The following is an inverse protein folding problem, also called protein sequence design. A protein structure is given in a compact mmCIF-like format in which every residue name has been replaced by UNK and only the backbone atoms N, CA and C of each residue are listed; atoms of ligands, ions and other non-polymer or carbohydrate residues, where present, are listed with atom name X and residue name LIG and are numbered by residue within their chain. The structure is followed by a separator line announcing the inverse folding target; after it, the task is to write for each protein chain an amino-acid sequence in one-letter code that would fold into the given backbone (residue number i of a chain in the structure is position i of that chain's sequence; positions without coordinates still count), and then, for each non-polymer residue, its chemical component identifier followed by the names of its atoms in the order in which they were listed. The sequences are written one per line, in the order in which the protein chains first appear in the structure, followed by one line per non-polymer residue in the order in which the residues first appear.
data_IF_288183459757
#
_entry.id   IF_288183459757
#
_cell.length_a   1.000
_cell.length_b   1.000
_cell.length_c   1.000
_cell.angle_alpha   90.00
_cell.angle_beta   90.00
_cell.angle_gamma   90.00
#
_symmetry.space_group_name_H-M   'P 1'
#
loop_
_entity.id
_entity.type
_entity.pdbx_description
1 polymer ?
#
# COMPACT_ATOMS: atom_id res chain seq x y z
N UNK A 1 16.32 -79.33 -24.78
CA UNK A 1 16.72 -79.89 -26.42
C UNK A 1 16.71 -78.27 -27.22
N UNK A 2 17.25 -78.02 -27.54
CA UNK A 2 17.98 -78.34 -28.98
C UNK A 2 18.67 -76.78 -29.45
N UNK A 3 20.22 -76.89 -28.86
CA UNK A 3 21.11 -76.50 -30.14
C UNK A 3 20.61 -74.83 -30.76
N UNK A 4 21.77 -74.00 -30.15
CA UNK A 4 22.72 -73.63 -30.95
C UNK A 4 23.13 -73.80 -32.39
N UNK A 5 23.60 -72.61 -33.89
CA UNK A 5 24.05 -72.18 -34.16
C UNK A 5 24.62 -71.02 -34.38
N UNK A 6 26.15 -70.62 -33.77
CA UNK A 6 26.67 -69.70 -34.44
C UNK A 6 27.18 -69.23 -36.00
N UNK A 7 27.01 -67.95 -36.26
CA UNK A 7 27.57 -67.52 -37.64
C UNK A 7 28.17 -66.88 -37.66
N UNK A 8 29.49 -67.17 -38.24
CA UNK A 8 30.47 -66.16 -38.23
C UNK A 8 30.76 -64.86 -39.28
N UNK A 9 31.49 -63.83 -39.07
CA UNK A 9 32.27 -62.89 -39.76
C UNK A 9 31.46 -61.70 -40.82
N UNK A 10 31.45 -60.77 -40.47
CA UNK A 10 32.45 -59.97 -41.71
C UNK A 10 33.36 -58.90 -40.76
N UNK A 11 34.02 -58.11 -40.33
CA UNK A 11 35.07 -57.05 -40.38
C UNK A 11 34.52 -56.13 -41.63
N UNK A 12 34.17 -55.09 -41.52
CA UNK A 12 34.89 -53.83 -42.50
C UNK A 12 35.04 -52.46 -41.81
N UNK A 13 35.81 -52.15 -41.92
CA UNK A 13 36.36 -50.82 -41.89
C UNK A 13 35.50 -49.56 -42.43
N UNK A 14 35.13 -49.19 -41.45
CA UNK A 14 34.79 -47.27 -41.74
C UNK A 14 35.44 -46.43 -41.15
N UNK A 15 36.46 -45.83 -42.12
CA UNK A 15 37.18 -44.74 -41.59
C UNK A 15 36.11 -43.36 -40.93
N UNK A 16 36.96 -43.21 -39.81
CA UNK A 16 37.15 -41.48 -39.28
C UNK A 16 36.43 -40.71 -40.50
N UNK A 17 35.35 -39.57 -39.85
CA UNK A 17 35.34 -39.25 -40.64
C UNK A 17 34.80 -37.55 -39.02
N UNK A 18 35.79 -37.87 -38.38
CA UNK A 18 35.56 -36.74 -36.82
C UNK A 18 35.90 -35.24 -37.73
N UNK A 19 35.61 -34.44 -37.49
CA UNK A 19 36.08 -32.94 -37.78
C UNK A 19 34.88 -32.09 -38.93
N UNK A 20 34.88 -31.09 -38.41
CA UNK A 20 33.77 -30.09 -38.53
C UNK A 20 32.46 -29.83 -38.18
N UNK A 21 32.21 -29.81 -36.83
CA UNK A 21 30.76 -30.07 -36.21
C UNK A 21 30.95 -29.50 -35.05
N UNK A 22 32.00 -28.66 -34.36
CA UNK A 22 31.95 -28.05 -32.89
C UNK A 22 32.48 -26.89 -32.34
N UNK A 23 32.15 -25.94 -33.72
CA UNK A 23 32.29 -24.35 -33.42
C UNK A 23 31.22 -23.33 -33.93
N UNK A 24 30.06 -24.20 -33.43
CA UNK A 24 28.63 -23.10 -34.14
C UNK A 24 27.90 -23.05 -32.67
N UNK A 25 27.95 -23.54 -31.60
CA UNK A 25 27.43 -23.07 -30.27
C UNK A 25 28.00 -22.01 -28.96
N UNK A 26 27.96 -21.28 -29.69
CA UNK A 26 29.29 -20.63 -28.40
C UNK A 26 28.71 -18.64 -28.58
N UNK A 27 28.16 -18.39 -29.68
CA UNK A 27 27.41 -17.05 -29.71
C UNK A 27 25.59 -16.59 -29.64
N UNK A 28 25.07 -17.81 -28.81
CA UNK A 28 24.09 -17.06 -28.42
C UNK A 28 24.23 -16.66 -27.01
N UNK A 29 25.62 -15.80 -26.64
CA UNK A 29 25.59 -15.17 -25.48
C UNK A 29 24.56 -14.38 -25.24
N UNK A 30 23.40 -14.23 -24.60
CA UNK A 30 22.08 -14.16 -24.14
C UNK A 30 22.35 -12.32 -24.06
N UNK A 31 21.55 -11.85 -24.97
CA UNK A 31 20.72 -10.61 -24.62
C UNK A 31 20.37 -10.59 -23.69
N UNK A 32 20.60 -10.22 -22.51
CA UNK A 32 19.78 -9.91 -21.31
C UNK A 32 19.10 -8.90 -21.62
N UNK A 33 17.89 -9.17 -22.01
CA UNK A 33 16.74 -7.83 -22.04
C UNK A 33 17.10 -6.94 -21.02
N UNK A 34 17.75 -5.29 -21.25
CA UNK A 34 18.04 -4.45 -20.42
C UNK A 34 16.64 -4.26 -20.03
N UNK A 35 16.16 -4.14 -19.07
CA UNK A 35 15.26 -3.81 -18.38
C UNK A 35 15.58 -2.03 -19.04
N UNK A 36 14.10 -1.80 -19.42
CA UNK A 36 14.16 -0.50 -19.43
C UNK A 36 13.89 0.53 -18.59
N UNK A 37 15.22 1.23 -18.47
CA UNK A 37 15.21 2.23 -17.53
C UNK A 37 14.58 3.33 -17.33
N UNK A 38 13.84 3.09 -18.29
CA UNK A 38 12.90 4.38 -18.33
C UNK A 38 11.25 4.18 -18.15
N UNK A 39 11.12 2.46 -18.01
CA UNK A 39 10.12 2.46 -17.98
C UNK A 39 9.78 2.06 -16.50
N UNK A 40 8.27 2.54 -15.97
CA UNK A 40 8.11 2.77 -14.10
C UNK A 40 6.56 1.95 -14.61
N UNK A 41 6.59 0.76 -14.22
CA UNK A 41 5.22 0.01 -13.66
C UNK A 41 4.44 0.82 -12.45
N UNK A 42 3.65 1.26 -12.12
CA UNK A 42 2.78 2.13 -11.02
C UNK A 42 2.09 1.11 -10.32
N UNK A 43 2.07 0.52 -9.52
CA UNK A 43 1.07 -0.53 -9.07
C UNK A 43 0.10 0.24 -7.79
N UNK A 44 -1.66 0.19 -8.46
CA UNK A 44 -2.18 1.18 -7.75
C UNK A 44 -3.17 0.09 -7.21
N UNK A 45 -3.20 0.01 -5.75
CA UNK A 45 -4.26 -1.15 -4.93
C UNK A 45 -5.86 -1.00 -5.39
N UNK A 46 -6.42 0.27 -5.45
CA UNK A 46 -7.56 0.44 -6.39
C UNK A 46 -8.65 0.32 -4.08
N UNK A 47 -7.82 1.77 -4.06
CA UNK A 47 -8.57 1.54 -1.81
C UNK A 47 -8.80 3.24 -2.01
N UNK A 48 -9.70 3.36 -2.60
CA UNK A 48 -10.85 4.64 -2.06
C UNK A 48 -10.83 5.36 -0.86
N UNK A 49 -10.17 6.31 -0.65
CA UNK A 49 -10.41 7.49 -1.25
C UNK A 49 -9.06 7.86 -2.16
N UNK A 50 -7.64 7.09 -1.14
CA UNK A 50 -6.39 6.97 -2.12
C UNK A 50 -5.93 7.17 -3.21
N UNK A 51 -6.71 5.89 -3.98
CA UNK A 51 -6.64 5.68 -5.37
C UNK A 51 -8.14 5.15 -5.82
N UNK A 52 -8.33 5.75 -7.24
CA UNK A 52 -10.02 4.98 -7.46
C UNK A 52 -9.98 4.69 -8.92
N UNK A 53 -9.89 3.43 -8.79
CA UNK A 53 -9.32 2.80 -10.24
C UNK A 53 -10.45 2.30 -10.96
N UNK A 54 -11.84 2.24 -10.24
CA UNK A 54 -12.91 2.49 -11.57
C UNK A 54 -14.02 3.87 -11.13
N UNK A 55 -15.46 3.41 -11.33
CA UNK A 55 -16.30 4.37 -11.60
C UNK A 55 -16.53 5.51 -11.64
N UNK A 56 -17.27 6.38 -11.27
CA UNK A 56 -17.61 7.34 -11.63
C UNK A 56 -16.63 8.47 -10.75
N UNK A 57 -16.05 8.47 -10.11
CA UNK A 57 -14.48 9.18 -9.28
C UNK A 57 -13.22 8.78 -9.92
N UNK A 58 -13.14 7.66 -10.93
CA UNK A 58 -11.82 7.06 -11.40
C UNK A 58 -11.13 8.36 -11.44
N UNK A 59 -9.64 7.95 -11.36
CA UNK A 59 -8.67 8.76 -11.51
C UNK A 59 -8.72 10.35 -10.54
N UNK A 60 -9.52 10.04 -9.20
CA UNK A 60 -9.76 11.31 -8.33
C UNK A 60 -9.52 10.93 -7.08
N UNK A 61 -8.86 9.96 -6.40
CA UNK A 61 -7.88 9.89 -5.58
C UNK A 61 -6.95 10.57 -5.40
N UNK A 62 -6.55 11.31 -4.02
CA UNK A 62 -4.85 12.05 -4.05
C UNK A 62 -4.10 11.00 -4.39
N UNK A 63 -3.79 10.09 -4.47
CA UNK A 63 -2.69 9.18 -4.94
C UNK A 63 -2.49 9.35 -6.23
N UNK A 64 -4.12 8.93 -7.15
CA UNK A 64 -4.16 9.11 -8.79
C UNK A 64 -3.69 10.70 -8.82
N UNK A 65 -4.74 11.93 -8.13
CA UNK A 65 -3.73 13.25 -8.61
C UNK A 65 -2.32 13.50 -8.72
N UNK A 66 -1.52 13.08 -7.56
CA UNK A 66 -0.26 12.93 -7.54
C UNK A 66 0.42 12.22 -8.31
N UNK A 67 0.13 11.01 -9.04
CA UNK A 67 0.80 10.63 -9.79
C UNK A 67 0.79 10.98 -11.27
N UNK A 68 -0.88 11.32 -11.39
CA UNK A 68 -1.03 12.09 -12.58
C UNK A 68 0.17 13.46 -12.86
N UNK A 69 0.14 14.15 -12.03
CA UNK A 69 0.73 15.54 -11.57
C UNK A 69 2.50 14.81 -11.97
N UNK A 70 2.66 13.98 -11.40
CA UNK A 70 4.14 13.08 -12.19
C UNK A 70 4.58 12.49 -13.17
N UNK A 71 3.29 12.31 -13.79
CA UNK A 71 3.13 11.83 -14.92
C UNK A 71 3.67 12.94 -16.02
N UNK A 72 2.68 14.10 -15.73
CA UNK A 72 2.94 15.28 -16.77
C UNK A 72 4.01 16.18 -16.95
N UNK A 73 4.94 15.88 -15.86
CA UNK A 73 6.20 16.57 -15.22
C UNK A 73 8.28 15.27 -15.74
N UNK A 74 6.99 14.20 -15.91
CA UNK A 74 8.68 13.41 -16.53
C UNK A 74 8.28 12.14 -17.24
N UNK A 75 8.24 13.05 -18.96
CA UNK A 75 8.05 12.87 -20.30
C UNK A 75 9.22 11.77 -20.61
N UNK A 76 10.29 11.56 -20.14
CA UNK A 76 11.73 11.06 -20.29
C UNK A 76 10.66 9.36 -19.36
N UNK A 77 10.40 9.30 -18.69
CA UNK A 77 9.89 7.77 -18.10
C UNK A 77 8.23 7.47 -19.28
N UNK A 78 8.46 6.32 -19.48
CA UNK A 78 7.06 5.11 -19.87
C UNK A 78 6.59 4.74 -18.58
N UNK A 79 5.75 5.66 -18.12
CA UNK A 79 4.57 5.39 -16.90
C UNK A 79 3.46 4.36 -17.33
N UNK A 80 3.74 2.70 -16.94
CA UNK A 80 2.06 2.07 -17.10
C UNK A 80 1.46 1.78 -15.51
N UNK A 81 0.32 2.38 -15.66
CA UNK A 81 -0.33 2.41 -14.07
C UNK A 81 -1.58 0.43 -14.50
N UNK A 82 -0.77 -0.01 -13.32
CA UNK A 82 -1.35 -1.15 -13.31
C UNK A 82 -2.72 -1.52 -12.25
N UNK A 83 -3.52 -1.94 -11.88
CA UNK A 83 -4.21 -2.24 -10.97
C UNK A 83 -3.91 -3.49 -10.40
N UNK A 84 -3.27 -3.67 -8.81
CA UNK A 84 -2.95 -4.54 -7.64
C UNK A 84 -3.25 -4.65 -6.67
N UNK A 85 -3.43 -5.14 -6.07
CA UNK A 85 -3.58 -5.87 -4.33
C UNK A 85 -1.82 -5.22 -3.95
N UNK A 86 -2.29 -5.00 -2.44
CA UNK A 86 -1.14 -4.68 -1.83
C UNK A 86 0.13 -5.58 -1.07
N UNK A 87 -0.44 -7.00 -1.13
CA UNK A 87 0.11 -8.31 -1.25
C UNK A 87 0.97 -8.65 -2.37
N UNK A 88 0.28 -8.44 -3.49
CA UNK A 88 0.72 -8.49 -5.08
C UNK A 88 2.16 -7.79 -4.78
N UNK A 89 1.53 -5.92 -4.66
CA UNK A 89 2.73 -4.86 -4.93
C UNK A 89 4.08 -5.35 -3.85
N UNK A 90 3.64 -6.04 -2.92
CA UNK A 90 5.25 -6.40 -1.55
C UNK A 90 5.86 -7.78 -2.48
N UNK A 91 4.99 -8.51 -3.28
CA UNK A 91 5.54 -9.50 -3.56
C UNK A 91 6.57 -9.30 -4.72
N UNK A 92 5.74 -8.59 -5.38
CA UNK A 92 6.78 -8.13 -7.12
C UNK A 92 7.95 -7.17 -6.28
N UNK A 93 8.07 -6.66 -5.53
CA UNK A 93 9.25 -5.80 -4.95
C UNK A 93 9.94 -6.74 -3.78
N UNK A 94 9.53 -7.80 -3.29
CA UNK A 94 10.12 -8.77 -2.80
C UNK A 94 11.13 -9.77 -3.48
N UNK A 95 10.33 -9.83 -5.13
CA UNK A 95 11.23 -10.02 -5.98
C UNK A 95 12.04 -9.40 -6.85
N UNK A 96 12.65 -8.18 -6.93
CA UNK A 96 13.38 -7.52 -7.57
C UNK A 96 12.79 -7.01 -8.49
N UNK A 97 11.44 -7.18 -9.61
CA UNK A 97 11.25 -6.47 -10.37
C UNK A 97 10.59 -4.99 -10.18
N UNK A 98 10.96 -4.25 -11.39
CA UNK A 98 11.31 -2.89 -11.21
C UNK A 98 9.78 -2.13 -11.02
N UNK A 99 9.03 -2.07 -10.26
CA UNK A 99 7.93 -1.54 -9.42
C UNK A 99 7.56 -0.57 -8.72
N UNK A 100 7.14 0.52 -8.55
CA UNK A 100 6.32 1.26 -7.70
C UNK A 100 5.02 1.64 -7.37
N UNK A 101 5.23 2.29 -6.34
CA UNK A 101 3.35 2.55 -5.46
C UNK A 101 3.87 3.80 -4.90
N UNK A 102 2.75 4.41 -5.57
CA UNK A 102 2.41 5.77 -5.41
C UNK A 102 1.97 6.16 -3.68
N UNK A 103 1.83 5.79 -3.09
CA UNK A 103 1.25 6.02 -1.64
C UNK A 103 0.97 4.46 -0.72
N UNK A 104 2.69 4.85 0.08
CA UNK A 104 2.59 3.86 1.35
C UNK A 104 3.37 5.25 2.47
N UNK A 105 2.48 3.65 3.68
CA UNK A 105 3.07 4.40 4.79
C UNK A 105 4.73 3.74 4.86
N UNK A 106 5.46 3.91 5.17
CA UNK A 106 6.85 3.87 5.55
C UNK A 106 6.84 3.19 6.95
N UNK A 107 7.79 1.65 6.54
CA UNK A 107 7.89 0.80 8.07
C UNK A 107 9.18 0.48 7.84
N UNK A 108 9.78 -0.08 8.97
CA UNK A 108 11.21 -1.12 9.28
C UNK A 108 10.72 -2.30 8.13
N UNK A 109 9.57 -3.07 8.29
CA UNK A 109 10.06 -4.25 7.03
C UNK A 109 9.84 -3.84 5.99
N UNK A 110 8.81 -2.82 5.48
CA UNK A 110 9.11 -2.09 3.92
C UNK A 110 10.26 -1.68 3.67
N UNK A 111 11.15 -1.24 4.22
CA UNK A 111 12.79 -0.48 4.01
C UNK A 111 13.60 -1.63 3.80
N UNK A 112 13.63 -2.90 3.73
CA UNK A 112 14.12 -4.06 3.84
C UNK A 112 14.35 -4.20 2.34
N UNK A 113 12.98 -3.74 1.45
CA UNK A 113 12.90 -4.64 -0.11
C UNK A 113 12.32 -3.10 -0.91
N UNK A 114 12.44 -1.99 -0.28
CA UNK A 114 11.31 -0.62 -0.80
C UNK A 114 12.83 0.71 -0.30
N UNK A 115 12.82 1.55 -1.50
CA UNK A 115 13.42 2.58 -1.39
C UNK A 115 11.88 3.69 -1.79
N UNK A 116 12.07 4.90 -0.36
CA UNK A 116 11.32 5.42 0.13
C UNK A 116 11.46 7.12 -0.63
N UNK A 117 10.53 7.51 -1.40
CA UNK A 117 10.34 9.20 -1.59
C UNK A 117 10.64 9.95 -0.33
N UNK A 118 10.73 11.56 -0.19
CA UNK A 118 10.68 12.30 0.47
C UNK A 118 8.97 12.01 1.15
N UNK A 119 8.24 12.24 1.59
CA UNK A 119 6.89 12.75 2.33
C UNK A 119 6.16 13.11 1.03
N UNK A 120 5.06 12.31 0.64
CA UNK A 120 4.55 12.72 -0.91
C UNK A 120 2.96 12.68 -0.36
N UNK A 121 2.56 12.65 0.64
CA UNK A 121 1.50 12.90 1.61
C UNK A 121 1.27 12.75 3.23
N UNK A 122 0.35 13.92 3.08
CA UNK A 122 0.08 14.01 5.07
C UNK A 122 -1.37 14.21 5.00
N UNK A 123 -1.48 13.33 5.87
CA UNK A 123 -2.60 12.77 6.54
C UNK A 123 -2.94 12.95 7.71
N UNK A 124 -4.40 12.77 8.31
CA UNK A 124 -4.66 12.78 9.57
C UNK A 124 -4.25 11.43 10.24
N UNK A 125 -3.97 10.86 11.68
CA UNK A 125 -3.76 9.93 12.03
C UNK A 125 -4.68 8.94 11.54
N UNK A 126 -4.70 7.47 12.16
CA UNK A 126 -5.79 6.59 12.18
C UNK A 126 -6.68 7.14 13.60
N UNK A 127 -7.51 6.49 13.48
CA UNK A 127 -9.21 6.62 14.18
C UNK A 127 -9.21 5.49 14.78
N UNK A 128 -10.17 5.03 15.83
CA UNK A 128 -11.12 3.98 16.55
C UNK A 128 -12.13 4.51 15.68
N UNK A 129 -12.87 3.60 15.19
CA UNK A 129 -14.01 4.26 14.69
C UNK A 129 -15.03 3.59 15.09
N UNK A 130 -16.51 4.01 15.48
CA UNK A 130 -17.34 3.56 16.12
C UNK A 130 -18.52 3.93 15.42
N UNK A 131 -19.46 3.18 15.37
CA UNK A 131 -21.12 3.85 15.23
C UNK A 131 -21.58 4.50 16.77
N UNK A 132 -22.28 5.58 16.61
CA UNK A 132 -22.71 6.54 17.24
C UNK A 132 -23.25 6.11 18.43
N UNK A 133 -24.17 4.73 18.20
CA UNK A 133 -24.78 4.43 19.17
C UNK A 133 -24.09 3.54 20.09
N UNK A 134 -23.26 3.30 20.05
CA UNK A 134 -22.23 1.93 20.62
C UNK A 134 -20.92 2.95 21.16
N UNK A 135 -20.93 4.22 20.66
CA UNK A 135 -19.40 4.81 21.66
C UNK A 135 -19.32 4.54 22.78
N UNK A 136 -21.01 4.75 23.53
CA UNK A 136 -20.97 4.83 25.17
C UNK A 136 -19.73 3.66 25.71
N UNK A 137 -19.91 2.64 25.00
CA UNK A 137 -19.32 1.29 25.44
C UNK A 137 -17.66 1.00 25.54
N UNK A 138 -17.17 2.67 24.51
CA UNK A 138 -15.33 2.14 24.54
C UNK A 138 -15.18 3.29 25.54
N UNK A 139 -16.30 4.36 26.84
CA UNK A 139 -15.55 5.20 27.95
C UNK A 139 -15.16 4.71 28.60
N UNK A 140 -14.82 3.40 28.87
CA UNK A 140 -13.59 3.04 30.03
C UNK A 140 -12.29 2.88 29.40
N UNK A 141 -12.27 3.04 28.27
CA UNK A 141 -10.92 3.16 27.23
C UNK A 141 -10.42 4.27 27.29
N UNK A 142 -11.17 5.40 27.27
CA UNK A 142 -10.79 6.82 27.30
C UNK A 142 -9.52 7.15 28.29
N UNK A 143 -8.20 7.74 28.20
CA UNK A 143 -7.53 8.43 29.31
C UNK A 143 -8.33 9.68 29.17
N UNK A 144 -7.38 10.57 30.29
CA UNK A 144 -7.79 12.06 30.75
C UNK A 144 -8.45 13.09 29.48
N UNK A 145 -7.23 13.24 28.09
CA UNK A 145 -7.55 13.50 26.54
C UNK A 145 -8.05 12.98 26.29
N UNK A 146 -9.15 11.78 26.31
CA UNK A 146 -10.67 11.59 25.98
C UNK A 146 -9.64 10.42 24.24
N UNK A 147 -8.71 10.35 24.78
CA UNK A 147 -8.02 9.40 23.82
C UNK A 147 -7.73 8.02 24.08
N UNK A 148 -8.12 6.99 23.12
CA UNK A 148 -8.81 5.67 23.58
C UNK A 148 -6.70 5.01 23.84
N UNK A 149 -7.07 4.51 24.90
CA UNK A 149 -5.81 3.10 24.84
C UNK A 149 -6.34 1.93 24.19
N UNK A 150 -5.89 2.44 22.97
CA UNK A 150 -5.96 0.98 21.94
C UNK A 150 -5.44 -0.53 22.86
N UNK A 151 -4.92 -1.05 23.42
CA UNK A 151 -3.82 -2.09 23.75
C UNK A 151 -5.36 -2.41 24.71
N UNK A 152 -5.64 -1.50 25.78
CA UNK A 152 -6.33 -2.35 26.64
C UNK A 152 -7.98 -2.49 26.41
N UNK A 153 -8.44 -1.84 25.54
CA UNK A 153 -9.68 -1.85 24.64
C UNK A 153 -9.30 -2.96 23.81
N UNK A 154 -8.45 -3.70 22.99
CA UNK A 154 -8.08 -4.64 22.26
C UNK A 154 -8.45 -5.65 22.75
N UNK A 155 -8.05 -5.96 24.54
CA UNK A 155 -8.08 -6.90 25.62
C UNK A 155 -9.23 -7.34 25.98
N UNK A 156 -10.24 -6.30 25.56
CA UNK A 156 -11.71 -6.52 26.16
C UNK A 156 -12.18 -7.62 24.93
N UNK A 157 -12.37 -8.65 25.48
CA UNK A 157 -13.29 -9.98 24.50
C UNK A 157 -14.48 -9.38 24.39
N UNK A 158 -15.58 -8.59 24.52
CA UNK A 158 -16.82 -8.33 24.35
C UNK A 158 -16.95 -7.69 23.51
N UNK A 159 -15.90 -6.93 22.86
CA UNK A 159 -15.44 -5.75 22.47
C UNK A 159 -14.84 -6.82 20.81
N UNK A 160 -15.47 -6.59 19.49
CA UNK A 160 -14.82 -6.80 18.20
C UNK A 160 -14.17 -5.94 17.57
N UNK A 161 -12.98 -6.52 16.63
CA UNK A 161 -12.27 -5.48 15.86
C UNK A 161 -11.77 -6.37 14.33
N UNK A 162 -11.94 -5.75 13.80
CA UNK A 162 -10.99 -6.49 12.69
C UNK A 162 -9.75 -6.25 11.66
N UNK A 163 -8.42 -6.79 11.80
CA UNK A 163 -7.71 -6.19 11.20
C UNK A 163 -6.91 -6.92 9.84
N UNK A 164 -6.72 -5.79 8.90
CA UNK A 164 -6.39 -5.87 7.26
C UNK A 164 -5.09 -6.54 7.46
N UNK A 165 -4.70 -7.63 7.01
CA UNK A 165 -3.76 -8.31 6.38
C UNK A 165 -2.93 -6.78 5.63
N UNK A 166 -1.45 -7.52 5.46
CA UNK A 166 -0.96 -6.24 4.51
C UNK A 166 -0.97 -5.15 4.84
N UNK A 167 -2.10 -4.40 5.21
CA UNK A 167 -2.16 -3.16 5.39
C UNK A 167 -1.20 -2.49 6.57
N UNK A 168 -0.57 -1.62 6.20
CA UNK A 168 0.50 -0.64 7.24
C UNK A 168 -0.09 0.05 8.65
N UNK A 169 0.17 -0.11 9.61
CA UNK A 169 -0.47 0.28 10.63
C UNK A 169 1.09 1.24 11.57
N UNK A 170 0.61 2.38 12.25
CA UNK A 170 1.74 2.82 13.11
C UNK A 170 2.11 2.13 13.99
N UNK A 171 3.25 2.20 14.77
CA UNK A 171 3.64 1.30 16.01
C UNK A 171 2.66 1.03 16.91
N UNK A 172 2.12 2.29 17.78
CA UNK A 172 1.37 1.64 18.49
C UNK A 172 0.04 1.04 18.50
N UNK A 173 -0.71 0.81 16.83
CA UNK A 173 -1.65 0.18 16.64
C UNK A 173 -1.13 -1.30 16.80
N UNK A 174 -0.06 -1.29 15.72
CA UNK A 174 1.11 -2.62 15.44
C UNK A 174 0.86 -3.44 16.49
N UNK A 175 1.51 -2.52 17.43
CA UNK A 175 1.82 -3.18 18.79
C UNK A 175 0.35 -3.54 19.92
N UNK A 176 -0.76 -3.39 19.68
CA UNK A 176 -1.71 -3.48 20.27
C UNK A 176 -2.30 -4.67 19.19
N UNK A 177 -2.27 -4.70 17.80
CA UNK A 177 -2.77 -5.85 17.37
C UNK A 177 -1.90 -7.18 17.35
N UNK A 178 -0.32 -6.81 17.79
CA UNK A 178 0.66 -7.87 18.03
C UNK A 178 0.37 -8.45 19.84
N UNK A 179 0.06 -7.75 20.54
CA UNK A 179 -0.41 -8.31 21.96
C UNK A 179 -1.30 -9.11 21.69
N UNK A 180 -2.81 -8.62 20.98
CA UNK A 180 -4.22 -8.72 21.21
C UNK A 180 -4.10 -10.46 19.97
N UNK A 181 -2.72 -10.56 19.39
CA UNK A 181 -2.43 -11.73 18.36
C UNK A 181 -2.84 -13.18 18.73
N UNK A 182 -3.62 -13.81 18.09
CA UNK A 182 -4.79 -15.06 18.62
C UNK A 182 -5.98 -14.92 19.74
N UNK A 183 -6.43 -13.79 19.51
CA UNK A 183 -7.53 -13.59 20.36
C UNK A 183 -8.69 -13.63 19.67
N UNK A 184 -9.68 -14.26 19.99
CA UNK A 184 -11.00 -14.49 19.12
C UNK A 184 -12.11 -13.59 19.21
N UNK A 185 -11.54 -12.24 19.30
CA UNK A 185 -12.17 -11.09 18.92
C UNK A 185 -11.70 -9.78 18.42
N UNK A 186 -10.23 -10.11 17.58
CA UNK A 186 -10.03 -9.85 16.82
C UNK A 186 -9.47 -10.49 15.46
N UNK A 187 -10.48 -10.33 14.28
CA UNK A 187 -10.67 -10.64 13.30
C UNK A 187 -9.41 -10.28 12.16
N UNK A 188 -9.14 -11.69 11.26
CA UNK A 188 -8.11 -11.34 10.13
C UNK A 188 -8.97 -10.85 8.87
N UNK A 189 -8.63 -10.10 7.97
CA UNK A 189 -9.38 -10.21 6.76
C UNK A 189 -7.99 -9.52 5.45
N UNK A 190 -8.11 -10.30 4.70
CA UNK A 190 -7.34 -10.55 3.35
C UNK A 190 -8.42 -9.34 2.34
N UNK A 191 -9.31 -9.10 2.45
CA UNK A 191 -10.37 -8.31 1.78
C UNK A 191 -10.02 -6.66 1.58
N UNK A 192 -10.33 -6.73 0.91
CA UNK A 192 -10.57 -5.04 0.22
C UNK A 192 -10.65 -4.20 1.82
N UNK A 193 -10.92 -2.34 1.41
CA UNK A 193 -10.69 -1.43 2.68
C UNK A 193 -12.28 -1.26 2.93
N UNK A 194 -13.31 -1.78 1.99
CA UNK A 194 -14.58 -1.35 2.28
C UNK A 194 -15.33 -2.74 3.18
N UNK A 195 -14.72 -3.97 2.98
CA UNK A 195 -14.93 -5.07 3.89
C UNK A 195 -15.06 -4.53 5.54
N UNK A 196 -14.41 -3.74 6.27
CA UNK A 196 -14.65 -3.33 7.54
C UNK A 196 -15.23 -2.13 7.67
N UNK A 197 -15.72 -1.27 6.80
CA UNK A 197 -17.00 -0.93 6.80
C UNK A 197 -18.31 -1.05 7.09
N UNK A 198 -18.00 -2.17 6.00
CA UNK A 198 -19.98 -2.98 5.83
C UNK A 198 -19.95 -3.80 7.23
N UNK A 199 -18.87 -4.61 7.93
CA UNK A 199 -18.68 -5.02 8.89
C UNK A 199 -18.88 -4.22 9.87
N UNK A 200 -18.62 -3.24 10.14
CA UNK A 200 -19.02 -2.41 11.51
C UNK A 200 -20.38 -1.59 11.57
N UNK A 201 -20.97 -1.49 9.52
CA UNK A 201 -22.18 -0.93 9.89
C UNK A 201 -23.36 -1.85 10.00
N UNK A 202 -22.90 -3.20 9.59
CA UNK A 202 -23.94 -4.33 9.82
C UNK A 202 -23.83 -4.37 11.52
N UNK A 203 -23.05 -4.40 12.18
CA UNK A 203 -22.77 -4.63 13.96
C UNK A 203 -21.81 -5.97 14.27
N UNK A 204 -21.31 -6.30 12.98
CA UNK A 204 -20.49 -7.63 12.53
C UNK A 204 -19.70 -7.29 13.50
N UNK A 205 -18.69 -5.86 13.81
CA UNK A 205 -17.84 -5.97 14.58
C UNK A 205 -17.85 -4.37 15.40
N UNK A 206 -17.55 -4.29 16.72
CA UNK A 206 -17.44 -2.76 17.46
C UNK A 206 -17.21 -1.59 17.08
N UNK A 207 -15.85 -1.71 16.42
CA UNK A 207 -15.08 -0.75 16.02
C UNK A 207 -14.07 -1.42 14.75
N UNK A 208 -13.27 -0.33 14.07
CA UNK A 208 -12.67 -0.69 13.37
C UNK A 208 -11.39 0.40 13.22
N UNK A 209 -10.34 0.52 13.04
CA UNK A 209 -9.24 1.37 12.97
C UNK A 209 -8.82 1.68 11.41
N UNK A 210 -9.04 2.79 11.39
CA UNK A 210 -8.94 3.73 10.06
C UNK A 210 -9.01 4.98 10.42
N UNK A 211 -8.52 5.47 8.29
CA UNK A 211 -8.35 7.19 8.21
C UNK A 211 -9.61 7.61 8.03
N UNK A 212 -9.44 9.12 8.70
CA UNK A 212 -11.08 9.85 8.73
C UNK A 212 -11.32 9.99 7.16
N UNK A 213 -10.90 10.08 5.95
CA UNK A 213 -11.22 10.23 4.49
C UNK A 213 -11.60 8.87 4.14
N UNK A 214 -11.11 7.81 4.84
CA UNK A 214 -12.08 6.17 4.15
C UNK A 214 -13.12 6.39 4.94
N UNK A 215 -13.05 6.63 6.03
CA UNK A 215 -14.99 6.88 6.87
C UNK A 215 -16.00 7.72 5.75
N UNK A 216 -15.51 9.45 5.31
CA UNK A 216 -16.23 10.04 4.85
C UNK A 216 -16.64 9.51 3.29
N UNK A 217 -15.09 8.56 2.89
CA UNK A 217 -15.67 8.29 1.59
C UNK A 217 -16.85 6.73 1.66
N UNK A 218 -16.70 5.74 2.25
CA UNK A 218 -17.70 5.00 2.41
C UNK A 218 -18.66 5.38 3.31
N UNK A 219 -18.67 5.90 4.00
CA UNK A 219 -20.25 6.29 4.57
C UNK A 219 -21.14 6.74 2.82
N UNK A 220 -20.62 7.44 2.39
CA UNK A 220 -21.19 8.10 0.92
C UNK A 220 -21.53 7.24 0.09
N UNK A 221 -20.24 6.01 -0.73
CA UNK A 221 -20.50 5.39 -1.69
C UNK A 221 -21.02 4.14 -0.99
N UNK A 222 -21.19 3.21 0.17
CA UNK A 222 -21.31 2.14 0.72
C UNK A 222 -23.05 2.39 0.84
N UNK A 223 -23.75 1.63 0.13
CA UNK A 223 -25.28 1.05 0.87
C UNK A 223 -25.38 1.00 1.79
N UNK A 224 -25.35 1.82 3.34
CA UNK A 224 -25.26 1.72 4.56
C UNK A 224 -26.37 1.84 4.91
N UNK A 225 -27.31 1.34 6.39
CA UNK A 225 -28.22 1.19 6.86
C UNK A 225 -28.21 3.18 7.31
N UNK A 226 -29.60 3.57 6.98
CA UNK A 226 -29.81 5.46 6.77
C UNK A 226 -29.22 5.53 8.34
N UNK A 227 -29.08 4.45 9.45
CA UNK A 227 -29.04 4.97 10.73
C UNK A 227 -27.83 4.66 11.05
N UNK A 228 -26.65 4.54 10.58
CA UNK A 228 -25.48 4.05 10.67
C UNK A 228 -24.55 5.75 10.67
N UNK A 229 -24.22 6.18 11.72
CA UNK A 229 -23.72 7.08 11.83
C UNK A 229 -22.19 6.57 12.09
N UNK A 230 -20.89 7.49 12.39
CA UNK A 230 -20.08 6.96 12.71
C UNK A 230 -19.10 7.85 13.78
N UNK A 231 -18.30 7.64 14.36
CA UNK A 231 -17.80 8.71 15.32
C UNK A 231 -15.87 8.01 15.51
N UNK A 232 -15.66 9.37 15.00
CA UNK A 232 -13.92 9.15 15.35
C UNK A 232 -13.59 9.23 16.62
N UNK A 233 -12.88 8.54 17.31
CA UNK A 233 -12.07 8.51 18.91
C UNK A 233 -10.73 8.26 18.32
N UNK A 234 -9.62 9.38 19.24
CA UNK A 234 -8.05 9.52 18.86
C UNK A 234 -7.83 8.34 19.45
N UNK A 235 -6.46 7.70 18.94
CA UNK A 235 -5.97 6.75 19.64
C UNK A 235 -4.39 7.43 20.22
N UNK A 236 -4.50 6.81 21.42
CA UNK A 236 -3.65 7.18 22.46
C UNK A 236 -2.34 7.07 21.71
N UNK A 237 -1.12 8.39 21.87
CA UNK A 237 0.73 7.67 22.13
C UNK A 237 0.55 7.55 20.35
N UNK A 238 -0.61 8.65 19.42
CA UNK A 238 0.09 8.29 17.53
C UNK A 238 0.29 9.99 17.89
N UNK A 239 1.05 10.05 16.50
CA UNK A 239 1.41 11.79 16.33
C UNK A 239 0.22 12.31 15.34
N UNK A 240 0.08 13.57 15.35
CA UNK A 240 -1.22 14.11 15.35
C UNK A 240 -1.51 14.06 13.59
N UNK A 241 -0.39 13.54 12.59
CA UNK A 241 -0.31 14.06 11.30
C UNK A 241 0.79 12.46 11.35
N UNK A 242 -0.29 11.61 9.61
CA UNK A 242 0.38 10.89 9.50
C UNK A 242 1.45 11.10 7.71
N UNK A 243 2.72 10.58 7.25
CA UNK A 243 3.03 11.13 6.02
C UNK A 243 3.07 9.56 5.19
N UNK A 244 2.59 9.59 3.99
CA UNK A 244 2.11 9.07 2.94
C UNK A 244 4.02 8.80 2.07
N UNK A 245 4.27 8.06 1.38
CA UNK A 245 5.57 8.00 0.57
C UNK A 245 4.64 7.40 -0.79
N UNK A 246 6.26 8.00 -2.08
CA UNK A 246 6.29 6.78 -2.99
C UNK A 246 7.45 5.78 -2.97
N UNK A 247 7.01 4.64 -3.22
CA UNK A 247 8.00 3.96 -2.98
C UNK A 247 8.24 2.80 -4.27
N UNK A 248 9.38 2.46 -4.26
CA UNK A 248 9.93 1.67 -5.76
C UNK A 248 10.89 0.68 -4.97
N UNK A 249 10.71 -0.53 -6.38
CA UNK A 249 12.00 -1.43 -5.64
C UNK A 249 12.74 -0.97 -5.38
N UNK A 250 13.45 -1.87 -4.05
CA UNK A 250 14.75 -1.61 -3.27
C UNK A 250 16.14 -1.52 -4.54
N UNK A 251 17.18 -1.14 -4.87
CA UNK A 251 18.19 -0.40 -5.63
C UNK A 251 18.66 0.56 -6.59
N UNK A 252 19.38 0.46 -7.24
CA UNK A 252 19.80 1.96 -8.06
C UNK A 252 18.68 2.50 -8.92
N UNK A 253 17.90 1.28 -9.61
CA UNK A 253 16.38 1.49 -10.58
C UNK A 253 15.60 2.68 -9.58
N UNK A 254 15.09 2.08 -8.11
CA UNK A 254 14.33 2.28 -7.03
C UNK A 254 14.48 3.82 -7.09
N UNK A 255 15.98 3.55 -6.90
CA UNK A 255 16.81 5.29 -6.02
C UNK A 255 16.43 6.00 -7.43
N UNK A 256 17.24 5.76 -8.23
CA UNK A 256 16.89 6.99 -9.33
C UNK A 256 15.21 7.01 -9.59
N UNK A 257 14.37 6.66 -9.21
CA UNK A 257 12.62 6.91 -9.51
C UNK A 257 12.46 7.77 -8.19
N UNK A 258 13.06 7.39 -7.15
CA UNK A 258 12.15 8.20 -6.06
C UNK A 258 13.19 9.65 -5.74
N UNK A 259 14.46 9.63 -6.20
CA UNK A 259 14.89 11.04 -6.57
C UNK A 259 14.52 11.64 -7.37
N UNK A 260 14.20 11.27 -8.50
CA UNK A 260 12.88 12.17 -9.36
C UNK A 260 11.52 12.35 -8.81
N UNK A 261 11.26 11.75 -8.12
CA UNK A 261 9.69 11.60 -7.29
C UNK A 261 10.42 13.08 -6.29
N UNK A 262 11.42 13.02 -5.91
CA UNK A 262 11.84 14.40 -4.68
C UNK A 262 12.03 15.61 -5.54
N UNK A 263 12.32 15.65 -6.42
CA UNK A 263 12.20 16.56 -7.27
C UNK A 263 11.28 17.24 -7.69
N UNK A 264 10.58 16.62 -8.16
CA UNK A 264 9.10 16.84 -9.16
C UNK A 264 7.89 17.15 -7.44
N UNK A 265 7.96 16.67 -6.66
CA UNK A 265 7.34 17.34 -5.21
C UNK A 265 8.26 18.45 -4.74
N UNK A 266 8.89 19.10 -4.96
CA UNK A 266 9.79 20.36 -4.31
C UNK A 266 9.67 21.35 -5.21
N UNK A 267 8.91 21.22 -6.33
CA UNK A 267 8.67 22.07 -7.27
C UNK A 267 6.93 22.46 -6.87
N UNK A 268 6.50 21.01 -6.40
CA UNK A 268 5.05 21.18 -6.38
C UNK A 268 4.38 22.79 -5.44
N UNK A 269 5.25 23.44 -4.71
CA UNK A 269 4.36 24.26 -3.78
C UNK A 269 4.08 23.93 -2.77
N UNK A 270 3.77 25.04 -1.58
CA UNK A 270 3.32 24.52 -0.42
C UNK A 270 2.29 23.85 -0.21
N UNK A 271 1.22 23.57 -1.31
CA UNK A 271 0.48 23.01 -1.21
C UNK A 271 -0.39 22.40 -2.45
N UNK A 272 0.51 20.96 -2.43
CA UNK A 272 0.28 20.60 -3.74
C UNK A 272 -1.31 20.00 -4.09
N UNK A 273 -1.56 19.90 -5.53
CA UNK A 273 -3.11 19.49 -5.63
C UNK A 273 -3.19 18.25 -5.02
N UNK A 274 -3.06 17.09 -5.00
CA UNK A 274 -3.03 15.94 -4.29
C UNK A 274 -3.19 15.88 -2.64
N UNK A 275 -2.47 17.43 -2.31
CA UNK A 275 -2.91 17.87 -0.97
C UNK A 275 -4.94 18.38 -0.41
N UNK A 276 -5.28 19.07 -1.78
CA UNK A 276 -6.20 19.90 -2.08
C UNK A 276 -7.46 18.56 -2.27
N UNK A 277 -6.67 17.43 -3.18
CA UNK A 277 -7.80 16.40 -3.24
C UNK A 277 -8.15 15.60 -1.87
N UNK A 278 -7.11 15.44 -1.34
CA UNK A 278 -7.39 15.18 0.12
C UNK A 278 -8.04 15.52 0.75
N UNK A 279 -7.67 16.87 0.95
CA UNK A 279 -8.46 18.13 1.93
C UNK A 279 -10.15 17.81 1.83
N UNK A 280 -11.01 17.61 0.36
CA UNK A 280 -11.59 17.75 0.23
C UNK A 280 -12.47 16.28 0.20
N UNK A 281 -11.96 15.18 0.75
CA UNK A 281 -12.44 14.03 1.06
C UNK A 281 -12.29 13.84 2.47
N UNK A 282 -12.60 14.70 2.94
CA UNK A 282 -12.46 14.58 4.82
C UNK A 282 -14.22 15.51 5.05
N UNK A 283 -14.61 14.85 5.90
CA UNK A 283 -15.86 15.60 6.58
C UNK A 283 -15.62 17.07 7.49
N UNK A 284 -16.24 18.13 7.53
CA UNK A 284 -15.93 19.57 7.65
C UNK A 284 -15.60 19.42 9.29
N UNK A 285 -15.56 18.58 9.79
CA UNK A 285 -14.94 18.57 11.31
C UNK A 285 -13.55 18.03 11.49
N UNK A 286 -13.16 17.25 10.45
CA UNK A 286 -11.78 16.25 10.13
C UNK A 286 -11.46 17.25 8.92
N UNK A 287 -11.79 17.97 8.14
CA UNK A 287 -10.80 18.81 7.33
C UNK A 287 -10.30 20.08 8.18
N UNK A 288 -11.27 21.20 9.12
CA UNK A 288 -10.69 21.86 9.88
C UNK A 288 -9.81 21.76 10.92
N UNK A 289 -9.94 20.02 11.47
CA UNK A 289 -8.38 19.76 11.79
C UNK A 289 -7.40 19.30 11.39
N UNK A 290 -7.39 18.98 9.96
CA UNK A 290 -6.90 18.31 8.72
C UNK A 290 -5.62 19.58 8.64
N UNK A 291 -6.18 21.30 8.42
CA UNK A 291 -6.09 22.44 8.38
C UNK A 291 -5.42 22.97 9.17
N UNK A 292 -5.35 23.06 10.72
CA UNK A 292 -5.00 23.76 11.73
C UNK A 292 -3.81 22.46 12.15
N UNK A 293 -3.62 21.30 11.53
CA UNK A 293 -2.42 20.60 11.78
C UNK A 293 -1.29 20.36 10.57
N UNK A 294 -2.13 20.78 9.19
CA UNK A 294 -1.30 21.01 8.23
C UNK A 294 -0.28 22.09 8.18
N UNK A 295 -0.90 23.33 8.95
CA UNK A 295 -0.54 24.60 9.41
C UNK A 295 0.26 24.57 10.29
N UNK A 296 0.61 23.84 11.05
CA UNK A 296 1.88 23.31 11.41
C UNK A 296 3.17 22.82 11.45
N UNK A 297 2.53 21.72 10.76
CA UNK A 297 3.51 20.39 10.69
C UNK A 297 3.90 20.31 9.27
N UNK A 298 2.90 20.81 8.29
CA UNK A 298 3.16 20.30 6.94
C UNK A 298 4.71 20.27 6.45
N UNK A 299 5.36 19.28 5.52
CA UNK A 299 6.84 18.81 4.86
C UNK A 299 6.80 19.48 4.04
N UNK A 300 5.15 20.00 2.94
CA UNK A 300 5.35 21.26 2.13
C UNK A 300 5.78 22.44 1.89
N UNK A 301 5.42 23.00 2.97
CA UNK A 301 5.90 24.20 3.88
C UNK A 301 7.19 24.79 3.96
N UNK A 302 8.08 23.49 3.95
CA UNK A 302 9.38 24.10 3.83
C UNK A 302 10.32 23.90 3.04
N UNK A 303 9.89 23.47 1.92
CA UNK A 303 10.54 23.07 0.27
C UNK A 303 10.52 24.40 -0.02
N UNK A 304 9.68 25.24 0.01
CA UNK A 304 9.85 26.40 -1.02
C UNK A 304 11.03 27.73 -0.15
N UNK A 305 12.46 27.11 -1.02
CA UNK A 305 13.13 28.36 -0.71
C UNK A 305 13.94 28.43 -2.08
#
# INVERSE_FOLDING_TARGET
MLKATLGKMRSSSVRMFIGAGMILCHLMMGASARADDTAISWQMPGNPPVSITDGPYKGQGYADVFLQYFIERTPEYHSVIERSSLARVSGLMKQGLQVCQPSLLKTVEREAYMEFSNPVEFVLPYYIVVRSDRVARLAAYRNAEGAMDITRLMHDLSLTTVRQEMRGYPPVVLDAFTAAAGQKNVFQTSADDEAPFSQLASEWVDYIITYPDEVYWFARHLKMPAAAKFVYVPIAGQPEYTLGYVACTKGPWGRKIVERVNEVVAQAGKRPPWIEAEARLLDPEAAKLYEDVYARYSPFRRQAK
#
